data_IF_937514906682
#
_entry.id   IF_937514906682
#
_cell.length_a   1.000
_cell.length_b   1.000
_cell.length_c   1.000
_cell.angle_alpha   90.00
_cell.angle_beta   90.00
_cell.angle_gamma   90.00
#
_symmetry.space_group_name_H-M   'P 1'
#
loop_
_entity.id
_entity.type
_entity.pdbx_description
1 polymer ?
#
# COMPACT_ATOMS: atom_id res chain seq x y z
N UNK A 1 -21.81 -10.61 15.04
CA UNK A 1 -20.41 -11.28 15.18
C UNK A 1 -19.15 -10.80 15.03
N UNK A 2 -19.07 -9.62 14.80
CA UNK A 2 -17.83 -8.71 14.25
C UNK A 2 -17.04 -8.13 14.92
N UNK A 3 -16.91 -8.14 16.34
CA UNK A 3 -16.54 -7.23 17.61
C UNK A 3 -15.52 -8.30 17.71
N UNK A 4 -14.97 -9.64 17.45
CA UNK A 4 -14.26 -10.88 18.11
C UNK A 4 -12.70 -11.03 17.26
N UNK A 5 -12.76 -10.82 16.43
CA UNK A 5 -11.67 -10.95 14.77
C UNK A 5 -10.76 -9.55 15.17
N UNK A 6 -9.51 -9.98 14.90
CA UNK A 6 -8.37 -9.05 15.07
C UNK A 6 -8.68 -8.25 13.52
N UNK A 7 -7.86 -6.77 13.59
CA UNK A 7 -8.21 -5.87 12.58
C UNK A 7 -7.46 -6.55 11.36
N UNK A 8 -6.07 -7.39 11.47
CA UNK A 8 -5.01 -7.90 10.91
C UNK A 8 -5.88 -9.15 10.15
N UNK A 9 -7.12 -10.07 11.20
CA UNK A 9 -7.94 -10.90 10.54
C UNK A 9 -8.97 -10.33 9.50
N UNK A 10 -9.65 -9.61 10.15
CA UNK A 10 -10.70 -8.95 9.07
C UNK A 10 -10.43 -8.58 7.73
N UNK A 11 -8.93 -8.18 7.10
CA UNK A 11 -8.37 -7.92 6.39
C UNK A 11 -7.73 -9.03 5.44
N UNK A 12 -7.60 -9.59 5.77
CA UNK A 12 -7.29 -11.00 5.27
C UNK A 12 -8.07 -12.03 4.82
N UNK A 13 -9.50 -11.86 5.85
CA UNK A 13 -10.49 -12.61 5.38
C UNK A 13 -11.28 -12.03 4.13
N UNK A 14 -11.31 -10.15 4.28
CA UNK A 14 -11.61 -9.53 3.04
C UNK A 14 -11.00 -9.92 2.03
N UNK A 15 -9.86 -10.24 1.96
CA UNK A 15 -9.45 -10.59 0.52
C UNK A 15 -9.27 -12.05 0.29
N UNK A 16 -10.13 -12.78 0.72
CA UNK A 16 -10.07 -14.23 0.53
C UNK A 16 -9.45 -15.34 1.17
N UNK A 17 -8.53 -14.79 2.17
CA UNK A 17 -7.61 -16.16 2.65
C UNK A 17 -8.59 -16.24 3.95
N UNK A 18 -8.13 -17.68 4.30
CA UNK A 18 -8.37 -18.23 5.46
C UNK A 18 -7.04 -17.91 6.39
N UNK A 19 -7.94 -17.46 7.56
CA UNK A 19 -7.18 -16.99 8.66
C UNK A 19 -6.50 -18.40 9.08
N UNK A 20 -6.55 -19.28 9.20
CA UNK A 20 -6.31 -20.67 9.81
C UNK A 20 -5.36 -21.31 9.32
N UNK A 21 -4.67 -20.34 7.82
CA UNK A 21 -3.52 -20.42 6.88
C UNK A 21 -2.38 -19.75 6.70
N UNK A 22 -2.74 -18.37 7.23
CA UNK A 22 -2.14 -16.87 7.82
C UNK A 22 -1.73 -17.37 8.76
N UNK A 23 -2.07 -18.09 9.91
CA UNK A 23 -1.43 -17.96 11.00
C UNK A 23 -0.79 -16.76 11.93
N UNK A 24 0.60 -16.98 12.25
CA UNK A 24 1.37 -15.85 12.81
C UNK A 24 1.94 -14.62 12.51
N UNK A 25 1.32 -14.32 10.85
CA UNK A 25 1.70 -13.27 10.10
C UNK A 25 1.40 -11.86 10.96
N UNK A 26 2.68 -10.86 10.60
CA UNK A 26 2.53 -9.50 11.32
C UNK A 26 1.09 -8.81 10.16
N UNK A 27 0.90 -7.74 10.77
CA UNK A 27 -0.29 -6.99 10.01
C UNK A 27 0.22 -6.53 8.65
N UNK A 28 1.63 -6.31 9.00
CA UNK A 28 2.01 -5.44 7.47
C UNK A 28 2.35 -6.67 6.81
N UNK A 29 2.28 -7.82 6.99
CA UNK A 29 2.61 -9.61 5.72
C UNK A 29 0.90 -9.13 5.19
N UNK A 30 0.27 -8.97 6.61
CA UNK A 30 -1.20 -9.40 6.08
C UNK A 30 -1.66 -8.10 4.98
N UNK A 31 -1.40 -6.91 5.61
CA UNK A 31 -1.64 -5.57 4.50
C UNK A 31 -0.89 -5.96 2.82
N UNK A 32 0.36 -6.31 2.78
CA UNK A 32 0.54 -6.56 1.62
C UNK A 32 -0.03 -7.55 0.96
N UNK A 33 -0.29 -8.77 1.42
CA UNK A 33 -1.01 -10.14 1.04
C UNK A 33 -2.78 -9.37 0.90
N UNK A 34 -3.19 -8.66 1.22
CA UNK A 34 -4.56 -8.10 1.07
C UNK A 34 -4.08 -6.73 -0.22
N UNK A 35 -3.38 -6.20 -0.15
CA UNK A 35 -2.86 -5.20 -1.50
C UNK A 35 -2.64 -5.78 -2.80
N UNK A 36 -1.90 -6.99 -2.57
CA UNK A 36 -1.54 -7.91 -3.53
C UNK A 36 -2.76 -8.49 -4.20
N UNK A 37 -3.40 -9.36 -4.23
CA UNK A 37 -4.85 -9.47 -4.22
C UNK A 37 -5.93 -9.01 -4.69
N UNK A 38 -5.86 -7.69 -3.88
CA UNK A 38 -7.03 -6.69 -4.45
C UNK A 38 -6.37 -5.94 -5.64
N UNK A 39 -5.02 -6.06 -5.75
CA UNK A 39 -4.68 -4.40 -6.73
C UNK A 39 -4.63 -5.89 -8.26
N UNK A 40 -4.66 -7.20 -8.16
CA UNK A 40 -4.03 -8.10 -9.17
C UNK A 40 -5.54 -8.68 -9.78
N UNK A 41 -5.86 -8.37 -10.88
CA UNK A 41 -6.74 -8.77 -11.95
C UNK A 41 -6.99 -10.27 -12.53
N UNK A 42 -6.16 -11.08 -11.87
CA UNK A 42 -5.37 -12.42 -12.42
C UNK A 42 -5.76 -13.02 -11.16
N UNK A 43 -6.43 -12.31 -9.79
CA UNK A 43 -6.75 -13.51 -8.96
C UNK A 43 -8.57 -13.43 -8.70
N UNK A 44 -8.81 -14.78 -8.23
CA UNK A 44 -10.10 -15.39 -8.02
C UNK A 44 -10.92 -14.83 -7.17
N UNK A 45 -12.26 -14.00 -8.32
CA UNK A 45 -13.69 -13.27 -7.42
C UNK A 45 -12.73 -11.70 -7.39
N UNK A 46 -13.48 -10.85 -7.58
CA UNK A 46 -13.50 -9.45 -7.72
C UNK A 46 -13.28 -8.69 -5.76
N UNK A 47 -12.17 -8.58 -5.11
CA UNK A 47 -12.27 -8.74 -3.68
C UNK A 47 -11.87 -7.46 -3.18
N UNK A 48 -11.50 -6.31 -4.04
CA UNK A 48 -10.91 -4.94 -4.31
C UNK A 48 -12.65 -4.14 -3.65
N UNK A 49 -13.43 -4.21 -3.87
CA UNK A 49 -14.53 -3.85 -3.40
C UNK A 49 -14.76 -4.06 -1.79
N UNK A 50 -14.74 -5.56 -1.63
CA UNK A 50 -14.29 -5.85 -0.26
C UNK A 50 -13.41 -5.27 0.96
N UNK A 51 -12.08 -5.31 0.08
CA UNK A 51 -11.03 -4.95 0.90
C UNK A 51 -10.84 -3.51 1.02
N UNK A 52 -11.73 -2.22 0.46
CA UNK A 52 -11.61 -1.54 0.48
C UNK A 52 -12.61 -0.98 1.66
N UNK A 53 -14.04 -1.54 1.25
CA UNK A 53 -15.08 -1.39 2.64
C UNK A 53 -14.90 -1.87 4.18
N UNK A 54 -13.73 -3.00 4.03
CA UNK A 54 -13.07 -3.47 5.58
C UNK A 54 -12.15 -2.28 5.86
N UNK A 55 -11.50 -1.69 4.83
CA UNK A 55 -10.19 -0.78 5.04
C UNK A 55 -10.99 0.32 5.83
N UNK A 56 -11.61 0.89 5.63
CA UNK A 56 -12.31 2.07 5.57
C UNK A 56 -13.16 1.89 7.01
N UNK A 57 -13.66 1.07 7.63
CA UNK A 57 -14.04 0.49 9.00
C UNK A 57 -12.92 0.36 9.72
N UNK A 58 -11.87 0.12 9.01
CA UNK A 58 -10.78 0.21 10.14
C UNK A 58 -10.13 1.32 10.63
N UNK A 59 -10.20 1.76 9.30
CA UNK A 59 -9.52 3.31 9.54
C UNK A 59 -10.35 4.29 10.56
N UNK A 60 -11.76 3.83 11.07
CA UNK A 60 -12.32 5.22 11.82
C UNK A 60 -11.17 4.31 13.10
N UNK A 61 -10.82 3.58 13.63
CA UNK A 61 -10.09 3.55 14.94
C UNK A 61 -8.12 3.65 14.87
N UNK A 62 -8.41 4.61 16.03
CA UNK A 62 -6.99 5.03 16.09
C UNK A 62 -5.96 3.23 15.85
N UNK A 63 -6.53 2.68 17.10
CA UNK A 63 -5.38 1.46 16.95
C UNK A 63 -5.11 0.54 15.41
N UNK A 64 -6.09 1.07 14.63
CA UNK A 64 -5.49 0.05 13.18
C UNK A 64 -5.01 0.99 12.46
N UNK A 65 -4.65 2.04 12.45
CA UNK A 65 -3.90 3.58 11.85
C UNK A 65 -2.79 2.79 10.77
N UNK A 66 -1.68 1.70 11.51
CA UNK A 66 -0.81 1.39 10.94
C UNK A 66 -1.56 0.98 9.75
N UNK A 67 -1.83 -0.73 10.39
CA UNK A 67 -2.60 -1.36 9.43
C UNK A 67 -3.46 -0.97 7.96
N UNK A 68 -3.80 0.45 8.24
CA UNK A 68 -4.55 0.96 7.31
C UNK A 68 -3.81 1.57 6.24
N UNK A 69 -2.50 2.74 6.44
CA UNK A 69 -1.40 3.03 6.44
C UNK A 69 -0.95 2.14 5.33
N UNK A 70 -0.30 1.06 5.79
CA UNK A 70 0.64 -0.22 4.93
C UNK A 70 -0.38 -0.68 3.84
N UNK A 71 -1.60 -1.17 4.29
CA UNK A 71 -2.42 -1.29 2.96
C UNK A 71 -2.70 -0.38 2.10
N UNK A 72 -2.86 1.13 2.14
CA UNK A 72 -2.83 1.74 1.16
C UNK A 72 -1.63 2.34 0.59
N UNK A 73 -1.11 2.25 1.52
CA UNK A 73 0.81 2.48 0.77
C UNK A 73 1.14 0.97 -0.66
N UNK A 74 0.87 -0.13 0.29
CA UNK A 74 1.05 -0.99 -0.79
C UNK A 74 0.60 -0.76 -2.02
N UNK A 75 -1.28 -1.18 -1.97
CA UNK A 75 -1.71 -0.56 -3.08
C UNK A 75 -1.07 0.43 -4.15
N UNK A 76 -1.34 1.74 -3.68
CA UNK A 76 -0.39 2.85 -4.16
C UNK A 76 0.38 2.00 -5.06
N UNK A 77 1.98 1.88 -4.54
CA UNK A 77 2.80 1.52 -5.28
C UNK A 77 2.77 0.13 -6.00
N UNK A 78 1.53 -0.57 -5.95
CA UNK A 78 1.19 -1.72 -6.79
C UNK A 78 0.91 -1.18 -8.33
N UNK A 79 -0.25 0.11 -8.06
CA UNK A 79 -1.39 0.92 -9.16
C UNK A 79 -0.17 1.40 -9.83
N UNK A 80 1.29 1.99 -9.26
CA UNK A 80 1.74 2.94 -10.19
C UNK A 80 2.59 2.27 -10.95
N UNK A 81 2.72 0.73 -11.11
CA UNK A 81 3.29 0.43 -12.04
C UNK A 81 3.06 0.15 -12.91
N UNK A 82 1.71 0.94 -13.96
CA UNK A 82 0.69 0.75 -15.00
C UNK A 82 0.97 -0.31 -15.66
N UNK A 83 0.89 -1.57 -14.84
CA UNK A 83 0.81 -3.00 -15.14
C UNK A 83 -0.72 -3.38 -15.84
N UNK A 84 -0.49 -3.59 -16.83
CA UNK A 84 -2.78 -4.08 -17.17
C UNK A 84 -2.86 -5.12 -16.48
N UNK A 85 -2.10 -6.22 -15.90
CA UNK A 85 -3.00 -7.12 -15.02
C UNK A 85 -3.18 -6.97 -13.41
N UNK A 86 -2.80 -5.51 -13.30
CA UNK A 86 -3.09 -4.94 -11.87
C UNK A 86 -3.71 -3.60 -11.97
N UNK A 87 -4.65 -2.86 -11.39
CA UNK A 87 -5.64 -2.37 -11.22
C UNK A 87 -5.29 -1.03 -11.27
N UNK A 88 -6.09 0.20 -11.84
CA UNK A 88 -5.51 0.98 -12.18
C UNK A 88 -5.15 2.44 -10.75
N UNK A 89 -5.22 3.34 -10.55
CA UNK A 89 -5.47 4.26 -9.51
C UNK A 89 -6.63 4.69 -8.98
N UNK A 90 -7.09 5.14 -10.65
CA UNK A 90 -8.80 5.31 -10.27
C UNK A 90 -9.68 3.99 -9.34
N UNK A 91 -9.63 2.89 -10.66
CA UNK A 91 -10.33 1.69 -9.91
C UNK A 91 -10.28 1.48 -8.30
N UNK A 92 -8.89 1.61 -8.17
CA UNK A 92 -8.27 1.57 -6.46
C UNK A 92 -9.16 2.58 -5.70
N UNK A 93 -9.17 3.95 -5.90
CA UNK A 93 -9.78 5.28 -5.56
C UNK A 93 -11.09 5.03 -5.24
N UNK A 94 -11.53 4.96 -6.09
CA UNK A 94 -13.33 4.12 -6.58
C UNK A 94 -14.21 3.81 -5.52
N UNK A 95 -13.03 2.55 -4.75
CA UNK A 95 -13.98 1.65 -3.59
C UNK A 95 -13.07 2.04 -2.19
N UNK A 96 -12.17 3.13 -1.93
CA UNK A 96 -11.87 3.83 -1.19
C UNK A 96 -13.25 4.41 -0.36
N UNK A 97 -13.37 4.58 1.22
CA UNK A 97 -14.09 5.42 1.58
C UNK A 97 -13.63 6.56 2.11
N UNK A 98 -14.11 7.65 2.38
CA UNK A 98 -13.88 9.12 3.25
C UNK A 98 -12.56 9.02 3.72
N UNK A 99 -12.01 8.52 4.84
CA UNK A 99 -11.13 8.10 5.57
C UNK A 99 -10.16 7.27 5.00
N UNK A 100 -10.49 6.39 4.05
CA UNK A 100 -8.59 5.73 3.66
C UNK A 100 -8.82 6.44 2.16
N UNK A 101 -9.28 7.30 1.82
CA UNK A 101 -8.65 8.69 0.44
C UNK A 101 -8.39 9.28 1.14
N UNK A 102 -8.68 10.07 2.57
CA UNK A 102 -7.60 11.33 3.02
C UNK A 102 -5.89 10.11 3.48
N UNK A 103 -6.05 8.84 3.86
CA UNK A 103 -4.91 8.13 3.97
C UNK A 103 -4.20 8.07 2.54
N UNK A 104 -4.95 7.78 1.22
CA UNK A 104 -4.14 7.57 0.26
C UNK A 104 -3.74 9.10 -0.15
N UNK A 105 -4.31 10.11 -0.21
CA UNK A 105 -3.91 11.48 -0.41
C UNK A 105 -2.26 11.89 0.26
N UNK A 106 -2.63 11.47 2.02
CA UNK A 106 -1.14 11.58 2.84
C UNK A 106 0.03 10.79 2.02
N UNK A 107 -0.15 9.56 1.93
CA UNK A 107 0.85 8.74 1.31
C UNK A 107 1.36 9.17 0.11
N UNK A 108 0.50 9.81 -1.34
CA UNK A 108 0.65 10.46 -2.47
C UNK A 108 1.85 11.34 -2.05
N UNK A 109 1.33 12.24 -0.99
CA UNK A 109 2.10 13.72 -0.68
C UNK A 109 3.26 13.11 -0.21
N UNK A 110 3.63 12.26 0.43
CA UNK A 110 4.72 11.90 1.31
C UNK A 110 5.65 11.03 0.31
N UNK A 111 5.04 10.17 -0.95
CA UNK A 111 6.30 9.83 -2.28
C UNK A 111 6.27 10.46 -3.17
N UNK A 112 5.30 12.00 -2.92
CA UNK A 112 5.88 12.83 -4.03
C UNK A 112 7.03 13.76 -3.10
N UNK A 113 7.50 14.25 -2.47
CA UNK A 113 7.72 14.50 -1.35
C UNK A 113 9.64 14.12 -1.31
N UNK A 114 9.30 12.38 -1.37
CA UNK A 114 10.38 11.15 -1.58
C UNK A 114 11.29 11.44 -2.55
N UNK A 115 10.28 11.32 -4.01
CA UNK A 115 11.23 11.52 -5.11
C UNK A 115 11.31 13.19 -5.48
N UNK A 116 10.81 13.85 -5.09
CA UNK A 116 11.40 15.35 -4.78
C UNK A 116 12.76 15.57 -4.22
N UNK A 117 12.81 14.88 -3.24
CA UNK A 117 13.83 15.20 -2.54
C UNK A 117 15.41 14.08 -3.00
N UNK A 118 14.67 13.13 -3.64
CA UNK A 118 16.02 12.22 -3.79
C UNK A 118 16.44 13.21 -5.12
N UNK A 119 15.54 13.62 -6.07
CA UNK A 119 15.89 14.01 -7.36
C UNK A 119 16.60 15.47 -7.08
N UNK A 120 16.66 15.86 -5.78
CA UNK A 120 17.31 17.22 -5.41
C UNK A 120 18.79 16.70 -4.79
N UNK A 121 19.03 15.29 -4.58
CA UNK A 121 20.50 14.86 -4.22
C UNK A 121 21.14 15.00 -5.38
N UNK A 122 21.24 14.99 -6.63
CA UNK A 122 21.58 14.86 -8.12
C UNK A 122 22.29 13.49 -8.08
N UNK A 123 21.86 12.29 -7.10
CA UNK A 123 22.21 11.16 -7.52
C UNK A 123 21.06 10.33 -8.45
N UNK A 124 21.25 9.58 -9.20
CA UNK A 124 20.10 8.77 -10.50
C UNK A 124 19.29 8.14 -9.54
N UNK A 125 18.02 8.26 -10.04
CA UNK A 125 16.85 7.19 -9.55
C UNK A 125 17.03 6.15 -10.32
N UNK A 126 16.62 4.39 -9.70
CA UNK A 126 16.99 3.75 -10.33
C UNK A 126 15.82 3.32 -11.30
N UNK A 127 16.21 2.27 -12.32
CA UNK A 127 15.06 2.14 -13.48
C UNK A 127 13.73 1.08 -13.20
N UNK A 128 12.75 1.62 -13.24
CA UNK A 128 11.88 0.57 -12.68
C UNK A 128 11.37 -1.22 -13.20
N UNK A 129 12.57 -0.97 -14.49
CA UNK A 129 12.81 -2.64 -15.07
C UNK A 129 13.05 -3.78 -14.55
N UNK A 130 14.29 -3.12 -13.53
CA UNK A 130 14.57 -4.35 -12.72
C UNK A 130 13.74 -5.20 -12.03
N UNK A 131 12.89 -3.98 -11.16
CA UNK A 131 11.88 -4.67 -10.65
C UNK A 131 10.62 -5.35 -11.39
N UNK A 132 10.20 -5.07 -12.37
CA UNK A 132 8.94 -5.34 -13.08
C UNK A 132 9.68 -6.52 -13.74
N UNK A 133 10.64 -7.23 -13.53
CA UNK A 133 11.25 -8.24 -14.57
C UNK A 133 11.32 -9.17 -13.46
N UNK A 134 11.01 -9.42 -12.12
CA UNK A 134 11.09 -10.36 -11.49
C UNK A 134 10.47 -11.37 -11.57
N UNK A 135 10.55 -12.46 -12.01
CA UNK A 135 9.49 -13.60 -12.07
C UNK A 135 9.05 -14.39 -10.71
N UNK A 136 10.19 -14.62 -10.20
CA UNK A 136 9.96 -15.26 -8.60
C UNK A 136 8.30 -14.51 -7.40
N UNK A 137 7.32 -14.67 -7.41
CA UNK A 137 5.91 -14.44 -7.01
C UNK A 137 6.76 -13.92 -5.69
N UNK A 138 6.79 -14.56 -5.20
CA UNK A 138 7.06 -13.53 -3.76
C UNK A 138 7.91 -12.82 -3.52
N UNK A 139 9.13 -12.92 -4.56
CA UNK A 139 9.97 -11.82 -4.11
C UNK A 139 9.26 -10.55 -5.03
N UNK A 140 8.81 -10.70 -6.54
CA UNK A 140 7.75 -9.56 -7.17
C UNK A 140 6.84 -8.83 -6.43
N UNK A 141 6.22 -9.67 -5.39
CA UNK A 141 5.25 -9.06 -4.62
C UNK A 141 6.04 -8.30 -3.19
N UNK A 142 7.20 -8.51 -2.77
CA UNK A 142 8.14 -7.56 -1.99
C UNK A 142 8.03 -6.42 -2.73
N UNK A 143 8.84 -6.74 -4.30
CA UNK A 143 9.68 -5.61 -4.50
C UNK A 143 8.25 -4.66 -4.92
N UNK A 144 7.21 -5.07 -5.91
CA UNK A 144 6.37 -4.19 -5.96
C UNK A 144 5.73 -2.96 -5.07
N UNK A 145 5.58 -3.82 -3.70
CA UNK A 145 4.90 -3.09 -2.91
C UNK A 145 5.68 -2.21 -2.11
N UNK A 146 7.29 -2.31 -1.95
CA UNK A 146 8.25 -1.52 -1.43
C UNK A 146 8.91 -0.61 -2.22
N UNK A 147 8.10 -0.42 -3.30
CA UNK A 147 9.04 0.54 -4.54
C UNK A 147 7.61 0.99 -5.46
N UNK A 148 7.83 2.35 -5.87
CA UNK A 148 7.02 3.09 -6.39
C UNK A 148 7.85 3.11 -7.87
N UNK A 149 7.05 3.25 -9.35
CA UNK A 149 7.57 3.45 -10.61
C UNK A 149 7.06 5.01 -10.21
N UNK A 150 7.76 5.63 -11.07
CA UNK A 150 7.88 6.99 -11.49
C UNK A 150 7.26 6.98 -13.30
N UNK A 151 6.45 8.12 -12.92
CA UNK A 151 6.35 8.65 -14.87
C UNK A 151 7.08 8.16 -15.82
N UNK A 152 8.89 8.59 -15.75
CA UNK A 152 9.84 8.65 -16.34
C UNK A 152 10.93 7.39 -16.38
N UNK A 153 9.98 6.40 -16.20
CA UNK A 153 10.82 4.71 -15.70
C UNK A 153 11.51 4.57 -14.90
N UNK A 154 11.92 5.68 -13.90
CA UNK A 154 12.36 5.36 -12.76
C UNK A 154 11.78 5.22 -11.61
N UNK A 155 12.14 4.47 -10.45
CA UNK A 155 11.39 4.35 -8.94
C UNK A 155 12.01 4.97 -8.18
N UNK A 156 11.01 5.30 -7.34
CA UNK A 156 11.77 5.47 -5.81
C UNK A 156 11.64 4.06 -4.63
N UNK A 157 11.60 3.60 -3.88
CA UNK A 157 11.52 2.75 -3.06
C UNK A 157 11.29 2.49 -1.29
N UNK A 158 11.32 1.73 -0.56
CA UNK A 158 11.80 1.75 0.95
C UNK A 158 13.16 2.51 1.24
N UNK A 159 14.25 2.34 0.53
CA UNK A 159 15.36 2.76 0.60
C UNK A 159 15.61 4.42 0.48
N UNK A 160 15.24 5.08 -0.33
CA UNK A 160 15.06 6.52 -0.72
C UNK A 160 13.94 6.79 0.69
N UNK A 161 12.29 6.28 0.81
CA UNK A 161 12.07 6.62 1.81
C UNK A 161 12.78 7.08 3.16
N UNK A 162 13.67 5.58 3.47
CA UNK A 162 14.36 5.71 4.42
C UNK A 162 15.41 6.82 4.82
N UNK A 163 15.96 7.02 3.71
CA UNK A 163 17.39 7.83 3.48
C UNK A 163 16.52 9.80 3.66
N UNK A 164 15.56 9.91 3.05
CA UNK A 164 14.78 11.36 3.22
C UNK A 164 14.14 11.20 4.57
N UNK A 165 13.70 10.04 5.30
CA UNK A 165 13.71 10.56 6.85
C UNK A 165 14.88 10.63 7.77
N UNK A 166 15.81 9.79 7.50
CA UNK A 166 17.34 10.15 7.89
C UNK A 166 17.98 11.56 7.88
N UNK A 167 17.44 12.12 6.34
CA UNK A 167 17.62 13.40 5.81
C UNK A 167 16.72 15.07 6.85
N UNK A 168 16.01 14.16 7.90
CA UNK A 168 14.97 14.83 8.40
C UNK A 168 13.57 15.33 7.34
N UNK A 169 13.32 14.44 6.75
CA UNK A 169 12.03 14.05 5.84
C UNK A 169 10.71 14.21 6.70
N UNK A 170 9.89 15.03 6.18
CA UNK A 170 8.21 15.07 6.81
C UNK A 170 7.68 13.22 6.46
N UNK A 171 7.49 13.11 7.94
CA UNK A 171 6.86 11.34 7.43
C UNK A 171 5.71 11.38 7.55
N UNK A 172 4.97 10.43 7.36
CA UNK A 172 3.28 10.02 6.80
C UNK A 172 2.42 10.38 8.39
N UNK A 173 1.87 11.65 8.04
CA UNK A 173 1.11 12.17 9.62
C UNK A 173 0.25 11.00 10.13
N UNK A 174 0.08 10.99 11.48
CA UNK A 174 -0.20 10.01 12.44
C UNK A 174 -1.51 10.37 12.37
N UNK A 175 -2.51 9.57 13.11
CA UNK A 175 -3.93 9.72 13.33
C UNK A 175 -4.80 10.46 13.26
N UNK A 176 -3.76 11.28 14.14
CA UNK A 176 -4.77 12.28 14.62
C UNK A 176 -4.31 13.37 13.78
N UNK A 177 -3.27 13.42 13.07
CA UNK A 177 -2.84 15.04 12.54
C UNK A 177 -4.25 14.77 11.17
N UNK A 178 -4.75 13.49 10.48
CA UNK A 178 -5.08 13.50 9.78
C UNK A 178 -6.71 12.97 9.68
N UNK A 179 -6.78 11.95 10.69
CA UNK A 179 -8.20 11.43 10.76
C UNK A 179 -9.23 12.01 12.35
N UNK A 180 -8.74 12.70 13.42
CA UNK A 180 -9.27 13.28 14.25
C UNK A 180 -10.15 14.27 14.01
N UNK A 181 -11.41 14.39 14.34
CA UNK A 181 -12.42 15.37 14.21
C UNK A 181 -11.81 17.05 14.77
#
# INVERSE_FOLDING_TARGET
MWGRRSAARRLAESAGFSWKNIGDQSELSVAKMAAYVAANRAMPDDVLPTVGRVAEKLAAEEANYELVVALVEDLQNLVSHGLGHLRTAEEVRSVLGPQCLVVWEAVEKFWARVAEWRRGTGEPLRSSADILSVENEQLRATLWTSNRSLGDDTRVGTAEALRYEKAGGIEIPGYRELLAP
#
